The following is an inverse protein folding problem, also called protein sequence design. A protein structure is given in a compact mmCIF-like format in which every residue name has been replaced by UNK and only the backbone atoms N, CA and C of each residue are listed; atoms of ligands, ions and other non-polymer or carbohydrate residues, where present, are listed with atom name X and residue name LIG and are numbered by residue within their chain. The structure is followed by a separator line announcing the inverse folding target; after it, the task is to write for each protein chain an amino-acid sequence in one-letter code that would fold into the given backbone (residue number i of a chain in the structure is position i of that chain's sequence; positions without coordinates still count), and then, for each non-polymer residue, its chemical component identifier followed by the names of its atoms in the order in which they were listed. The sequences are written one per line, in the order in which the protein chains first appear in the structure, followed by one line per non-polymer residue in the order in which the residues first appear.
data_IF_375180245817
#
_entry.id   IF_375180245817
#
_cell.length_a   1.000
_cell.length_b   1.000
_cell.length_c   1.000
_cell.angle_alpha   90.00
_cell.angle_beta   90.00
_cell.angle_gamma   90.00
#
_symmetry.space_group_name_H-M   'P 1'
#
loop_
_entity.id
_entity.type
_entity.pdbx_description
1 polymer ?
#
# COMPACT_ATOMS: atom_id res chain seq x y z
N UNK A 1 -15.80 17.12 25.29
CA UNK A 1 -15.62 16.75 24.11
C UNK A 1 -15.35 17.96 23.07
N UNK A 2 -14.21 18.50 22.77
CA UNK A 2 -13.95 19.82 22.72
C UNK A 2 -14.15 20.27 21.20
N UNK A 3 -14.48 21.09 20.61
CA UNK A 3 -14.33 21.45 18.78
C UNK A 3 -12.69 21.41 17.88
N UNK A 4 -11.91 20.94 18.93
CA UNK A 4 -10.36 20.86 18.32
C UNK A 4 -10.34 18.92 18.60
N UNK A 5 -10.81 18.71 19.49
CA UNK A 5 -11.39 16.59 19.22
C UNK A 5 -12.08 16.76 17.81
N UNK A 6 -12.86 17.50 17.22
CA UNK A 6 -13.94 17.14 16.64
C UNK A 6 -13.14 17.28 15.42
N UNK A 7 -12.67 18.35 15.04
CA UNK A 7 -11.69 18.72 14.03
C UNK A 7 -10.77 17.73 13.36
N UNK A 8 -9.94 17.41 14.56
CA UNK A 8 -8.90 16.07 14.51
C UNK A 8 -9.76 15.11 13.74
N UNK A 9 -10.46 14.39 14.66
CA UNK A 9 -11.30 13.29 13.88
C UNK A 9 -12.21 12.93 12.74
N UNK A 10 -12.46 14.39 11.79
CA UNK A 10 -12.73 14.35 10.65
C UNK A 10 -11.62 14.64 9.42
N UNK A 11 -10.81 15.11 9.84
CA UNK A 11 -9.44 15.00 9.10
C UNK A 11 -8.92 14.14 9.00
N UNK A 12 -8.61 13.22 9.92
CA UNK A 12 -8.40 11.59 10.26
C UNK A 12 -9.07 10.85 9.09
N UNK A 13 -10.45 10.47 8.96
CA UNK A 13 -11.45 10.05 8.46
C UNK A 13 -11.51 10.02 6.91
N UNK A 14 -10.95 11.76 6.91
CA UNK A 14 -10.91 11.96 4.64
C UNK A 14 -9.61 11.66 4.62
N UNK A 15 -8.22 11.80 5.28
CA UNK A 15 -7.11 11.47 5.11
C UNK A 15 -7.06 9.69 4.55
N UNK A 16 -7.33 8.75 5.62
CA UNK A 16 -7.85 7.74 5.01
C UNK A 16 -8.90 6.76 3.68
N UNK A 17 -10.16 8.24 3.65
CA UNK A 17 -10.71 7.69 2.82
C UNK A 17 -10.11 8.43 1.07
N UNK A 18 -9.36 9.47 1.13
CA UNK A 18 -8.51 9.69 -0.06
C UNK A 18 -7.59 8.83 -0.46
N UNK A 19 -6.90 8.48 0.68
CA UNK A 19 -5.56 7.21 0.31
C UNK A 19 -6.65 5.62 0.09
N UNK A 20 -7.69 5.54 0.69
CA UNK A 20 -8.66 4.34 -0.53
C UNK A 20 -8.77 4.11 -1.29
N UNK A 21 -9.50 5.50 -1.98
CA UNK A 21 -10.15 5.97 -3.45
C UNK A 21 -8.61 5.87 -4.39
N UNK A 22 -7.62 6.36 -3.93
CA UNK A 22 -6.21 6.30 -4.71
C UNK A 22 -5.79 4.99 -5.12
N UNK A 23 -5.44 4.26 -3.53
CA UNK A 23 -5.41 2.42 -4.21
C UNK A 23 -6.34 2.34 -5.20
N UNK A 24 -7.75 2.26 -5.31
CA UNK A 24 -8.55 1.81 -5.59
C UNK A 24 -9.06 1.89 -7.13
N UNK A 25 -8.37 3.19 -7.53
CA UNK A 25 -8.39 3.95 -8.92
C UNK A 25 -6.91 3.12 -9.41
N UNK A 26 -5.63 3.15 -8.92
CA UNK A 26 -4.81 2.71 -9.16
C UNK A 26 -4.52 0.91 -9.57
N UNK A 27 -5.36 0.31 -8.88
CA UNK A 27 -5.74 -0.84 -8.69
C UNK A 27 -6.41 -1.06 -10.30
N UNK A 28 -7.49 -0.80 -10.52
CA UNK A 28 -8.87 -0.50 -11.27
C UNK A 28 -7.93 -0.17 -12.69
N UNK A 29 -6.75 0.56 -12.65
CA UNK A 29 -6.09 1.11 -13.97
C UNK A 29 -5.26 -0.09 -14.10
N UNK A 30 -4.86 -0.97 -13.68
CA UNK A 30 -3.48 -1.61 -13.89
C UNK A 30 -3.86 -3.01 -14.43
N UNK A 31 -2.49 -2.86 -15.50
CA UNK A 31 -3.08 -3.99 -16.81
C UNK A 31 -3.18 -5.57 -16.62
N UNK A 32 -2.35 -5.54 -15.19
CA UNK A 32 -2.24 -6.82 -14.71
C UNK A 32 -2.16 -7.31 -13.01
N UNK A 33 -2.41 -8.54 -12.25
CA UNK A 33 -2.38 -8.14 -10.78
C UNK A 33 -0.89 -7.92 -10.49
N UNK A 34 0.34 -8.22 -11.29
CA UNK A 34 1.52 -8.05 -10.59
C UNK A 34 1.35 -6.55 -10.76
N UNK A 35 1.42 -5.62 -11.59
CA UNK A 35 1.82 -4.12 -11.84
C UNK A 35 0.52 -3.86 -10.72
N UNK A 36 -0.85 -4.06 -10.32
CA UNK A 36 -1.60 -3.74 -9.27
C UNK A 36 -0.89 -3.59 -8.22
N UNK A 37 -0.38 -5.11 -8.04
CA UNK A 37 0.67 -5.14 -6.56
C UNK A 37 2.07 -4.55 -6.72
N UNK A 38 2.06 -3.84 -7.51
CA UNK A 38 3.76 -2.89 -7.31
C UNK A 38 3.42 -1.51 -6.88
N UNK A 39 1.82 -0.91 -7.95
CA UNK A 39 1.49 0.20 -7.52
C UNK A 39 1.09 0.40 -5.81
N UNK A 40 0.35 -0.82 -5.46
CA UNK A 40 -0.05 -0.41 -4.26
C UNK A 40 0.86 -0.56 -3.17
N UNK A 41 2.07 -1.46 -3.31
CA UNK A 41 3.13 -1.78 -2.20
C UNK A 41 4.02 -0.25 -1.86
N UNK A 42 4.16 0.48 -3.29
CA UNK A 42 4.88 1.58 -3.76
C UNK A 42 3.71 2.76 -2.95
N UNK A 43 2.96 2.73 -3.07
CA UNK A 43 1.61 4.13 -2.62
C UNK A 43 1.65 3.76 -1.27
N UNK A 44 1.44 2.23 -0.23
CA UNK A 44 1.35 1.91 0.85
C UNK A 44 2.71 2.67 1.53
N UNK A 45 4.25 2.32 1.06
CA UNK A 45 5.14 2.71 1.50
C UNK A 45 5.28 4.30 1.27
N UNK A 46 5.00 5.02 0.50
CA UNK A 46 5.00 6.43 0.51
C UNK A 46 3.99 7.15 1.65
N UNK A 47 2.85 6.32 2.03
CA UNK A 47 1.62 7.58 2.97
C UNK A 47 1.97 6.39 4.04
N UNK A 48 2.82 5.40 3.88
CA UNK A 48 3.13 5.43 5.21
C UNK A 48 4.44 5.84 6.36
N UNK A 49 5.39 6.06 5.24
CA UNK A 49 6.57 6.55 5.54
C UNK A 49 7.47 4.89 5.44
N UNK A 50 6.85 3.71 5.38
CA UNK A 50 7.63 2.09 5.31
C UNK A 50 8.63 2.32 4.73
N UNK A 51 9.75 2.13 5.28
CA UNK A 51 10.54 1.85 4.14
C UNK A 51 10.51 0.48 3.54
N UNK A 52 9.97 -0.40 3.56
CA UNK A 52 9.27 -1.74 2.87
C UNK A 52 8.07 -2.43 2.98
N UNK A 53 7.17 -2.80 2.07
CA UNK A 53 6.11 -3.66 2.03
C UNK A 53 6.36 -4.49 1.02
N UNK A 54 5.99 -6.15 1.58
CA UNK A 54 5.98 -6.87 0.86
C UNK A 54 4.54 -7.44 1.09
N UNK A 55 4.35 -8.40 -0.25
CA UNK A 55 3.33 -9.36 -0.80
C UNK A 55 3.68 -10.83 -0.72
N UNK A 56 2.66 -11.06 0.48
CA UNK A 56 2.30 -13.05 0.44
C UNK A 56 1.89 -13.20 -0.62
N UNK A 57 1.87 -13.47 -1.38
CA UNK A 57 0.89 -14.73 -2.31
C UNK A 57 0.37 -15.89 -2.10
N UNK A 58 -0.64 -16.79 -1.76
CA UNK A 58 -0.85 -18.41 -1.62
C UNK A 58 -0.56 -18.72 -3.33
N UNK A 59 0.60 -19.79 -3.04
CA UNK A 59 0.33 -20.68 -4.30
C UNK A 59 -0.46 -22.01 -4.19
N UNK A 60 -1.65 -21.68 -5.06
CA UNK A 60 -2.72 -22.79 -4.94
C UNK A 60 -2.10 -24.31 -4.95
N UNK A 61 -1.14 -24.38 -5.69
CA UNK A 61 -0.93 -25.94 -5.99
C UNK A 61 0.28 -26.37 -4.46
N UNK A 62 0.53 -25.65 -4.30
CA UNK A 62 1.97 -26.34 -3.14
C UNK A 62 1.14 -25.99 -1.52
N UNK A 63 0.30 -24.60 -1.61
CA UNK A 63 -0.24 -24.38 0.15
C UNK A 63 0.65 -24.25 0.78
N UNK A 64 1.46 -22.95 0.33
CA UNK A 64 2.49 -22.39 0.84
C UNK A 64 2.79 -20.82 0.28
N UNK A 65 2.95 -19.88 1.41
CA UNK A 65 3.04 -18.38 0.84
C UNK A 65 4.19 -18.24 -0.03
N UNK A 66 4.02 -17.54 -1.51
CA UNK A 66 5.49 -17.07 -1.63
C UNK A 66 5.39 -15.60 -1.13
N UNK A 67 6.66 -15.43 -1.62
CA UNK A 67 6.66 -13.29 -1.45
C UNK A 67 6.63 -13.25 -2.79
N UNK A 68 5.53 -12.01 -3.42
CA UNK A 68 5.88 -11.71 -4.20
C UNK A 68 7.33 -10.82 -4.82
N UNK A 69 7.82 -11.18 -6.35
CA UNK A 69 9.30 -10.72 -6.93
C UNK A 69 9.12 -8.93 -6.47
N UNK A 70 7.88 -8.26 -6.60
CA UNK A 70 7.73 -6.94 -6.36
C UNK A 70 8.41 -6.56 -4.49
N UNK A 71 9.39 -6.30 -4.51
CA UNK A 71 9.51 -5.39 -3.64
C UNK A 71 10.59 -4.50 -3.80
N UNK A 72 9.97 -2.97 -4.31
CA UNK A 72 11.02 -1.97 -4.15
C UNK A 72 11.52 -1.65 -2.98
N UNK A 73 12.42 -2.38 -2.23
CA UNK A 73 12.98 -1.20 -1.09
C UNK A 73 14.21 -0.46 -1.91
N UNK A 74 13.56 0.84 -1.78
CA UNK A 74 14.34 1.92 -2.11
C UNK A 74 15.82 1.68 -2.19
N UNK A 75 16.30 1.78 -3.21
CA UNK A 75 17.69 1.10 -3.30
C UNK A 75 18.86 1.77 -2.64
N UNK A 76 18.91 0.91 -1.57
CA UNK A 76 20.31 1.29 -0.37
C UNK A 76 21.49 0.85 -1.06
N UNK A 77 21.48 1.60 -2.36
CA UNK A 77 23.24 1.49 -2.89
C UNK A 77 23.65 2.67 -2.48
N UNK A 78 24.67 1.79 -0.62
CA UNK A 78 25.73 2.95 0.01
C UNK A 78 26.26 2.65 1.20
N UNK A 79 27.04 1.48 1.10
CA UNK A 79 28.15 1.36 1.60
C UNK A 79 28.71 0.28 1.30
#
# INVERSE_FOLDING_TARGET
MTAKERRRSLDLGATTAHLLQALTLSIGASPDFETALEVVLQQVCQLTDWVLAEAWIPDQKVGVLTCSPIGTATTLTGA
#
